data_IF_729863169549
#
_entry.id   IF_729863169549
#
_cell.length_a   1.000
_cell.length_b   1.000
_cell.length_c   1.000
_cell.angle_alpha   90.00
_cell.angle_beta   90.00
_cell.angle_gamma   90.00
#
_symmetry.space_group_name_H-M   'P 1'
#
loop_
_entity.id
_entity.type
_entity.pdbx_description
1 polymer ?
#
# COMPACT_ATOMS: atom_id res chain seq x y z
N UNK A 1 -15.92 -17.64 -18.63
CA UNK A 1 -16.91 -16.52 -19.03
C UNK A 1 -18.41 -16.43 -18.85
N UNK A 2 -18.86 -18.33 -18.89
CA UNK A 2 -20.04 -17.90 -18.56
C UNK A 2 -20.56 -17.32 -17.37
N UNK A 3 -19.79 -18.26 -16.32
CA UNK A 3 -20.46 -17.01 -14.75
C UNK A 3 -20.31 -15.92 -14.68
N UNK A 4 -19.28 -15.05 -15.51
CA UNK A 4 -19.17 -13.77 -15.18
C UNK A 4 -20.74 -12.82 -16.25
N UNK A 5 -21.14 -14.16 -17.51
CA UNK A 5 -22.42 -13.35 -17.79
C UNK A 5 -23.38 -13.90 -17.45
N UNK A 6 -23.95 -14.67 -16.38
CA UNK A 6 -25.08 -15.36 -15.27
C UNK A 6 -25.06 -14.34 -14.35
N UNK A 7 -23.98 -14.04 -13.59
CA UNK A 7 -23.51 -12.82 -12.67
C UNK A 7 -24.20 -11.48 -12.65
N UNK A 8 -23.34 -11.04 -14.00
CA UNK A 8 -23.88 -10.06 -14.69
C UNK A 8 -25.43 -9.92 -15.24
N UNK A 9 -26.06 -10.58 -15.68
CA UNK A 9 -27.17 -10.92 -15.96
C UNK A 9 -28.24 -11.08 -14.82
N UNK A 10 -27.78 -11.18 -13.31
CA UNK A 10 -28.34 -11.09 -12.20
C UNK A 10 -28.31 -9.59 -11.89
N UNK A 11 -27.71 -9.10 -11.78
CA UNK A 11 -27.15 -7.91 -11.51
C UNK A 11 -28.35 -6.89 -12.16
N UNK A 12 -27.99 -6.75 -13.47
CA UNK A 12 -28.86 -6.51 -14.22
C UNK A 12 -30.52 -6.12 -13.80
N UNK A 13 -31.03 -7.34 -13.84
CA UNK A 13 -32.53 -7.29 -13.09
C UNK A 13 -31.99 -7.36 -11.60
N UNK A 14 -31.15 -7.38 -10.96
CA UNK A 14 -31.60 -6.88 -9.99
C UNK A 14 -32.00 -5.31 -9.74
N UNK A 15 -30.83 -4.51 -10.81
CA UNK A 15 -31.03 -3.07 -10.28
C UNK A 15 -32.12 -2.38 -11.17
N UNK A 16 -32.34 -3.26 -12.09
CA UNK A 16 -33.85 -2.72 -13.23
C UNK A 16 -35.29 -3.15 -12.12
N UNK A 17 -35.55 -4.34 -11.31
CA UNK A 17 -36.27 -4.04 -10.30
C UNK A 17 -36.09 -3.27 -9.64
N UNK A 18 -35.11 -3.05 -8.62
CA UNK A 18 -35.14 -2.45 -7.19
C UNK A 18 -35.36 -1.02 -7.81
N UNK A 19 -34.69 -0.37 -8.97
CA UNK A 19 -35.05 0.57 -9.62
C UNK A 19 -36.43 1.31 -9.97
N UNK A 20 -37.23 0.15 -10.27
CA UNK A 20 -39.02 0.04 -10.78
C UNK A 20 -39.70 0.06 -9.09
N UNK A 21 -39.47 -0.85 -8.47
CA UNK A 21 -39.68 -1.01 -7.18
C UNK A 21 -39.66 -0.03 -6.08
N UNK A 22 -38.22 0.94 -6.12
CA UNK A 22 -38.00 2.11 -5.35
C UNK A 22 -38.73 3.10 -5.87
N UNK A 23 -39.28 3.15 -7.25
CA UNK A 23 -39.98 4.29 -7.81
C UNK A 23 -41.73 4.42 -7.39
N UNK A 24 -42.03 3.02 -7.78
CA UNK A 24 -43.10 2.11 -7.34
C UNK A 24 -43.77 2.64 -5.75
N UNK A 25 -42.58 2.69 -4.62
CA UNK A 25 -42.68 2.90 -3.36
C UNK A 25 -42.77 4.12 -2.40
N UNK A 26 -41.90 5.27 -3.95
CA UNK A 26 -41.75 6.41 -3.41
C UNK A 26 -43.21 6.82 -4.20
N UNK A 27 -43.91 6.89 -5.31
CA UNK A 27 -45.11 7.18 -5.50
C UNK A 27 -46.11 6.77 -5.03
N UNK A 28 -46.39 5.28 -4.31
CA UNK A 28 -46.97 5.57 -3.40
C UNK A 28 -47.33 5.91 -2.22
N UNK A 29 -45.89 6.46 -1.40
CA UNK A 29 -46.33 7.32 -0.48
C UNK A 29 -46.44 8.83 -1.07
N UNK A 30 -46.32 9.38 -2.30
CA UNK A 30 -46.94 10.89 -2.66
C UNK A 30 -48.10 10.63 -3.06
N UNK A 31 -48.85 10.05 -3.65
CA UNK A 31 -49.64 10.03 -4.52
C UNK A 31 -50.66 8.46 -4.45
N UNK A 32 -50.38 8.00 -3.43
CA UNK A 32 -51.39 6.68 -3.08
C UNK A 32 -51.18 5.31 -4.47
N UNK A 33 -52.30 4.32 -4.54
CA UNK A 33 -51.93 3.44 -4.99
C UNK A 33 -52.09 4.17 -6.94
N UNK A 34 -52.70 4.83 -7.29
CA UNK A 34 -52.66 5.52 -8.65
C UNK A 34 -51.11 5.81 -8.86
N UNK A 35 -50.70 6.89 -7.97
CA UNK A 35 -49.02 7.37 -7.80
C UNK A 35 -48.33 6.21 -8.20
N UNK A 36 -48.38 5.33 -7.31
CA UNK A 36 -47.80 3.85 -7.66
C UNK A 36 -47.56 3.13 -8.76
N UNK A 37 -48.62 3.39 -9.54
CA UNK A 37 -48.47 2.64 -10.53
C UNK A 37 -48.30 3.86 -12.03
N UNK A 38 -48.24 4.75 -11.54
CA UNK A 38 -47.36 6.27 -12.61
C UNK A 38 -46.44 6.14 -12.19
N UNK A 39 -45.63 6.22 -11.01
CA UNK A 39 -44.23 6.19 -11.07
C UNK A 39 -43.41 4.98 -11.95
N UNK A 40 -43.97 3.57 -11.04
CA UNK A 40 -43.48 2.44 -11.95
C UNK A 40 -43.39 2.36 -13.61
N UNK A 41 -44.67 3.01 -13.96
CA UNK A 41 -44.65 3.09 -15.40
C UNK A 41 -44.12 3.57 -16.02
N UNK A 42 -43.55 5.39 -15.42
CA UNK A 42 -42.39 6.07 -15.84
C UNK A 42 -40.88 5.33 -15.03
N UNK A 43 -40.40 4.70 -14.54
CA UNK A 43 -39.57 4.04 -14.22
C UNK A 43 -38.89 3.10 -14.85
N UNK A 44 -40.19 2.30 -15.63
CA UNK A 44 -39.97 1.31 -16.97
C UNK A 44 -39.99 1.95 -17.96
N UNK A 45 -40.34 3.15 -18.48
CA UNK A 45 -39.87 3.92 -19.55
C UNK A 45 -38.46 4.25 -19.36
N UNK A 46 -38.40 5.11 -18.23
CA UNK A 46 -36.82 5.23 -18.84
C UNK A 46 -35.49 4.20 -18.34
N UNK A 47 -35.78 3.12 -18.04
CA UNK A 47 -35.05 2.30 -17.89
C UNK A 47 -34.75 2.04 -19.43
N UNK A 48 -36.33 1.47 -20.30
CA UNK A 48 -35.93 1.77 -21.34
C UNK A 48 -35.54 2.40 -22.61
N UNK A 49 -35.27 3.60 -22.11
CA UNK A 49 -34.40 4.81 -22.56
C UNK A 49 -32.63 4.45 -22.99
N UNK A 50 -32.18 4.59 -23.51
CA UNK A 50 -31.08 4.58 -23.99
C UNK A 50 -29.61 4.94 -22.58
N UNK A 51 -30.37 5.87 -22.04
CA UNK A 51 -29.51 6.42 -21.07
C UNK A 51 -30.07 5.49 -19.70
N UNK A 52 -30.96 4.94 -20.16
CA UNK A 52 -31.68 4.05 -18.26
C UNK A 52 -30.51 2.29 -18.91
N UNK A 53 -30.86 1.86 -19.79
CA UNK A 53 -30.25 0.62 -19.69
C UNK A 53 -28.64 0.79 -20.12
N UNK A 54 -27.95 1.94 -20.26
CA UNK A 54 -26.54 2.46 -20.12
C UNK A 54 -25.96 2.34 -18.44
N UNK A 55 -27.42 2.91 -17.76
CA UNK A 55 -27.01 3.18 -16.16
C UNK A 55 -27.18 2.13 -15.36
N UNK A 56 -28.16 1.05 -16.21
CA UNK A 56 -27.82 -0.61 -15.62
C UNK A 56 -26.99 -0.97 -15.81
N UNK A 57 -26.03 -0.78 -16.87
CA UNK A 57 -25.16 -1.89 -17.42
C UNK A 57 -23.85 -1.69 -16.85
N UNK A 58 -23.80 -0.40 -16.14
CA UNK A 58 -22.77 -0.08 -15.55
C UNK A 58 -22.72 -0.60 -14.20
N UNK A 59 -24.29 -0.26 -13.40
CA UNK A 59 -24.27 -0.87 -12.71
C UNK A 59 -23.84 -2.32 -11.85
N UNK A 60 -24.28 -3.28 -13.36
CA UNK A 60 -24.28 -4.08 -13.40
C UNK A 60 -22.45 -4.94 -13.15
N UNK A 61 -22.23 -4.15 -14.13
CA UNK A 61 -20.84 -4.20 -14.62
C UNK A 61 -19.91 -4.09 -13.13
N UNK A 62 -20.73 -3.13 -12.30
CA UNK A 62 -19.55 -2.94 -11.15
C UNK A 62 -20.25 -3.78 -10.16
N UNK A 63 -21.14 -4.50 -9.84
CA UNK A 63 -22.10 -5.92 -9.10
C UNK A 63 -20.74 -7.02 -9.71
N UNK A 64 -20.88 -6.81 -10.81
CA UNK A 64 -20.18 -8.38 -11.00
C UNK A 64 -18.54 -8.75 -10.77
N UNK A 65 -17.89 -7.24 -11.16
CA UNK A 65 -16.41 -6.93 -10.88
C UNK A 65 -16.27 -7.30 -9.43
N UNK A 66 -17.22 -6.94 -8.46
CA UNK A 66 -16.89 -6.88 -6.69
C UNK A 66 -17.39 -8.55 -6.34
N UNK A 67 -17.95 -8.29 -7.81
CA UNK A 67 -18.60 -10.00 -6.79
C UNK A 67 -17.47 -11.25 -7.84
N UNK A 68 -17.08 -10.80 -8.54
CA UNK A 68 -15.96 -12.00 -9.21
C UNK A 68 -14.65 -11.83 -9.10
N UNK A 69 -14.05 -10.91 -8.75
CA UNK A 69 -12.78 -10.34 -9.17
C UNK A 69 -11.75 -10.17 -7.62
N UNK A 70 -12.43 -10.88 -6.83
CA UNK A 70 -11.64 -11.02 -5.85
C UNK A 70 -11.29 -12.46 -5.78
N UNK A 71 -9.98 -12.43 -6.12
CA UNK A 71 -9.38 -13.72 -5.81
C UNK A 71 -8.93 -14.82 -4.75
N UNK A 72 -10.06 -15.99 -4.83
CA UNK A 72 -10.17 -16.81 -3.52
C UNK A 72 -8.78 -17.27 -3.65
N UNK A 73 -7.99 -16.99 -2.37
CA UNK A 73 -6.54 -17.30 -2.23
C UNK A 73 -6.52 -18.95 -1.00
N UNK A 74 -7.17 -19.78 -0.82
CA UNK A 74 -7.88 -20.43 0.16
C UNK A 74 -6.89 -21.81 0.25
N UNK A 75 -5.87 -21.46 -1.46
CA UNK A 75 -4.99 -23.00 -1.68
C UNK A 75 -3.43 -22.22 -1.65
N UNK A 76 -3.31 -20.98 -1.04
CA UNK A 76 -2.10 -20.70 -0.62
C UNK A 76 -1.29 -20.06 -2.46
N UNK A 77 -0.41 -19.23 -2.37
CA UNK A 77 -0.09 -18.77 -3.62
C UNK A 77 1.33 -17.76 -3.12
N UNK A 78 1.70 -17.71 -3.97
CA UNK A 78 2.65 -16.05 -3.48
C UNK A 78 2.23 -14.52 -4.80
N UNK A 79 1.81 -13.50 -3.85
CA UNK A 79 1.17 -12.64 -4.74
C UNK A 79 2.47 -11.61 -5.42
N UNK A 80 2.64 -11.58 -6.39
CA UNK A 80 3.76 -10.52 -6.99
C UNK A 80 3.36 -9.00 -7.05
N UNK A 81 1.94 -8.66 -7.21
CA UNK A 81 1.56 -7.52 -7.61
C UNK A 81 0.36 -7.00 -6.74
N UNK A 82 -0.08 -6.10 -6.82
CA UNK A 82 -1.21 -5.63 -6.04
C UNK A 82 -2.56 -6.10 -6.19
N UNK A 83 -3.16 -7.35 -5.38
CA UNK A 83 -4.16 -7.97 -5.69
C UNK A 83 -4.90 -8.19 -4.59
N UNK A 84 -6.51 -7.55 -5.09
CA UNK A 84 -7.81 -7.57 -4.24
C UNK A 84 -7.89 -9.37 -3.62
N UNK A 85 -7.71 -9.86 -3.17
CA UNK A 85 -8.29 -11.36 -2.38
C UNK A 85 -8.95 -11.44 -1.48
N UNK A 86 -9.51 -12.55 -1.14
CA UNK A 86 -10.38 -13.35 -0.52
C UNK A 86 -9.43 -13.88 0.29
N UNK A 87 -9.50 -13.75 1.32
CA UNK A 87 -8.50 -14.78 2.30
C UNK A 87 -9.22 -15.21 3.77
N UNK A 88 -8.48 -16.47 3.99
CA UNK A 88 -9.82 -17.22 5.48
C UNK A 88 -10.74 -17.86 4.87
N UNK A 89 -10.70 -18.18 4.05
CA UNK A 89 -12.44 -19.16 3.61
C UNK A 89 -12.13 -20.46 4.12
N UNK A 90 -11.20 -21.42 4.14
CA UNK A 90 -10.23 -22.43 4.31
C UNK A 90 -10.09 -22.37 6.19
N UNK A 91 -10.54 -21.93 7.10
CA UNK A 91 -10.03 -22.02 8.27
C UNK A 91 -8.86 -20.97 9.00
N UNK A 92 -8.35 -20.96 9.87
CA UNK A 92 -7.31 -19.99 10.58
C UNK A 92 -6.05 -19.65 9.31
N UNK A 93 -5.64 -18.96 8.59
CA UNK A 93 -4.49 -18.32 7.92
C UNK A 93 -3.81 -16.87 8.66
N UNK A 94 -2.74 -17.64 8.11
CA UNK A 94 -1.44 -16.49 8.58
C UNK A 94 -0.90 -15.36 7.30
N UNK A 95 -1.08 -14.16 7.56
CA UNK A 95 -0.64 -13.09 6.55
C UNK A 95 1.11 -12.79 6.49
N UNK A 96 1.77 -12.93 5.76
CA UNK A 96 3.19 -12.89 6.14
C UNK A 96 3.36 -12.29 5.23
N UNK A 97 4.18 -10.58 5.59
CA UNK A 97 4.77 -10.00 4.30
C UNK A 97 6.32 -10.22 4.49
N UNK A 98 6.48 -10.37 3.00
CA UNK A 98 7.76 -10.57 2.52
C UNK A 98 9.21 -9.39 2.41
N UNK A 99 8.78 -8.39 3.25
CA UNK A 99 9.37 -7.44 3.10
C UNK A 99 10.97 -7.56 3.37
N UNK A 100 12.07 -6.48 2.70
CA UNK A 100 13.28 -7.49 3.29
C UNK A 100 13.86 -6.69 4.50
N UNK A 101 12.81 -5.89 5.01
CA UNK A 101 12.81 -5.09 6.53
C UNK A 101 12.55 -5.15 7.66
N UNK A 102 12.90 -6.56 8.44
CA UNK A 102 13.32 -7.06 9.58
C UNK A 102 14.71 -6.78 10.06
N UNK A 103 15.09 -5.38 9.55
CA UNK A 103 16.43 -4.85 9.34
C UNK A 103 16.05 -3.87 10.71
N UNK A 104 15.93 -4.21 12.20
CA UNK A 104 16.15 -3.50 13.03
C UNK A 104 16.07 -1.65 12.60
N UNK A 105 15.84 -0.83 13.21
CA UNK A 105 15.74 0.85 13.28
C UNK A 105 17.28 0.81 13.18
N UNK A 106 18.17 1.07 12.39
CA UNK A 106 19.83 2.06 12.89
C UNK A 106 20.00 2.57 13.45
N UNK A 107 20.05 2.64 14.53
CA UNK A 107 19.71 3.38 15.67
C UNK A 107 21.06 4.59 15.57
N UNK A 108 20.37 5.72 15.47
CA UNK A 108 20.94 6.93 15.56
C UNK A 108 21.68 6.77 16.62
N UNK A 109 23.44 7.43 16.14
CA UNK A 109 23.91 7.49 16.86
C UNK A 109 24.16 8.33 18.27
N UNK A 110 24.27 8.47 19.49
CA UNK A 110 24.29 9.42 20.43
C UNK A 110 25.04 10.92 19.97
N UNK A 111 24.18 12.12 20.61
CA UNK A 111 25.01 13.38 20.27
C UNK A 111 26.67 13.15 20.84
N UNK A 112 26.57 12.45 22.01
CA UNK A 112 28.13 12.22 23.02
C UNK A 112 29.04 11.34 21.59
N UNK A 113 28.61 10.45 21.39
CA UNK A 113 29.31 10.01 20.76
C UNK A 113 29.97 10.27 19.21
N UNK A 114 28.72 11.10 18.42
CA UNK A 114 28.95 11.96 17.67
C UNK A 114 30.17 13.29 17.54
N UNK A 115 30.39 13.50 18.45
CA UNK A 115 31.29 14.67 19.52
C UNK A 115 32.45 13.85 19.91
N UNK A 116 32.46 13.09 20.21
CA UNK A 116 34.07 12.19 20.19
C UNK A 116 34.48 11.70 19.03
N UNK A 117 33.49 11.42 17.84
CA UNK A 117 33.93 11.27 16.72
C UNK A 117 34.51 12.11 15.15
N UNK A 118 34.38 13.32 16.07
CA UNK A 118 34.67 14.69 15.24
C UNK A 118 36.13 14.59 16.27
N UNK A 119 36.09 14.80 17.24
CA UNK A 119 37.40 14.56 18.28
C UNK A 119 38.19 14.07 17.54
N UNK A 120 38.12 13.03 17.38
CA UNK A 120 38.81 11.29 16.90
C UNK A 120 39.20 12.10 15.72
N UNK A 121 38.86 12.34 14.83
CA UNK A 121 38.75 12.49 13.25
C UNK A 121 40.12 13.63 12.92
N UNK A 122 39.63 15.48 14.27
CA UNK A 122 40.71 15.75 14.29
C UNK A 122 41.91 15.18 14.57
N UNK A 123 42.13 14.52 15.56
CA UNK A 123 43.21 13.98 15.94
C UNK A 123 43.78 13.30 14.89
N UNK A 124 43.21 12.72 14.36
CA UNK A 124 43.96 11.48 12.97
C UNK A 124 44.86 12.56 12.17
N UNK A 125 43.88 13.77 11.87
CA UNK A 125 44.64 14.48 10.72
C UNK A 125 45.61 15.56 11.61
N UNK A 126 45.80 16.03 12.43
CA UNK A 126 47.03 16.27 13.04
C UNK A 126 48.20 15.54 13.16
N UNK A 127 47.82 14.09 13.74
CA UNK A 127 49.14 13.10 13.86
C UNK A 127 49.22 12.52 12.52
N UNK A 128 48.40 12.59 11.50
CA UNK A 128 49.05 12.43 9.92
C UNK A 128 49.73 13.48 9.60
N UNK A 129 49.42 14.64 9.76
CA UNK A 129 50.32 15.75 8.95
C UNK A 129 51.69 15.72 10.06
N UNK A 130 51.56 15.13 11.03
CA UNK A 130 53.06 15.31 12.27
C UNK A 130 54.24 14.10 12.09
N UNK A 131 53.16 13.13 11.32
CA UNK A 131 54.32 11.91 11.61
C UNK A 131 54.15 11.27 9.61
N UNK A 132 53.38 11.88 9.02
CA UNK A 132 53.13 11.40 7.77
C UNK A 132 54.61 12.81 6.89
N UNK A 133 54.76 12.34 5.30
CA UNK A 133 55.69 12.99 4.63
C UNK A 133 54.57 13.82 3.64
N UNK A 134 55.20 14.87 2.66
CA UNK A 134 54.38 15.40 1.93
C UNK A 134 53.35 14.32 0.69
N UNK A 135 54.24 13.76 0.48
CA UNK A 135 54.01 12.58 -0.70
C UNK A 135 53.25 11.41 -0.14
N UNK A 136 52.24 11.51 1.16
CA UNK A 136 52.31 10.27 2.34
C UNK A 136 52.45 9.49 2.76
N UNK A 137 53.39 8.97 2.37
CA UNK A 137 54.39 7.93 3.17
C UNK A 137 54.26 8.27 4.55
N UNK A 138 54.99 7.47 5.48
CA UNK A 138 55.04 7.41 6.87
C UNK A 138 56.51 8.17 6.96
N UNK A 139 56.81 8.94 7.78
CA UNK A 139 58.39 9.04 8.08
C UNK A 139 59.23 8.00 8.72
N UNK A 140 60.28 7.95 8.00
CA UNK A 140 61.46 7.09 8.45
C UNK A 140 60.97 6.27 10.05
N UNK A 141 61.16 4.96 10.54
CA UNK A 141 61.02 4.61 11.97
C UNK A 141 59.67 5.02 12.53
N UNK A 142 58.53 5.48 11.36
CA UNK A 142 57.38 5.66 11.95
C UNK A 142 55.99 4.44 11.37
N UNK A 143 55.31 4.15 12.60
CA UNK A 143 54.47 3.30 12.13
C UNK A 143 52.64 3.55 12.01
N UNK A 144 52.30 3.11 11.86
CA UNK A 144 50.64 2.96 12.39
C UNK A 144 50.18 3.52 13.00
N UNK A 145 50.95 2.48 14.51
CA UNK A 145 50.58 2.32 15.50
C UNK A 145 51.16 3.51 16.00
N UNK A 146 52.16 4.18 15.68
CA UNK A 146 52.47 5.46 16.22
C UNK A 146 51.50 6.69 15.99
N UNK A 147 50.57 6.63 14.60
CA UNK A 147 49.80 7.38 14.34
C UNK A 147 48.37 7.20 15.27
N UNK A 148 48.33 6.12 15.41
CA UNK A 148 47.02 6.04 16.47
C UNK A 148 47.32 5.92 18.27
N UNK A 149 48.13 6.26 18.33
CA UNK A 149 48.95 6.34 19.79
C UNK A 149 48.63 7.87 20.27
N UNK A 150 49.19 8.37 18.95
CA UNK A 150 49.47 9.98 18.71
C UNK A 150 48.24 10.53 19.06
N UNK A 151 46.83 10.02 17.91
CA UNK A 151 45.56 11.08 17.93
C UNK A 151 44.69 10.48 19.22
N UNK A 152 44.82 9.12 19.65
CA UNK A 152 44.47 8.81 20.59
C UNK A 152 45.21 9.85 22.32
N UNK A 153 46.16 10.13 22.04
CA UNK A 153 46.10 10.89 22.98
C UNK A 153 46.34 12.56 22.71
N UNK A 154 46.24 12.98 21.82
CA UNK A 154 45.34 14.30 21.39
C UNK A 154 43.90 14.14 21.68
N UNK A 155 43.38 13.25 21.29
CA UNK A 155 41.67 13.83 21.76
C UNK A 155 41.46 13.75 23.19
N UNK A 156 42.48 13.37 24.11
CA UNK A 156 41.88 13.37 25.50
C UNK A 156 42.81 14.59 25.61
N UNK A 157 43.28 15.57 24.96
CA UNK A 157 43.76 16.41 24.88
C UNK A 157 42.42 18.01 24.70
N UNK A 158 41.47 17.59 23.78
CA UNK A 158 40.85 18.19 23.01
C UNK A 158 38.75 17.68 23.58
#
# INVERSE_FOLDING_TARGET
MVQRKTVKNFYRALAASAYVAGASAAGLALGGPPGAAAAAAAATANLASPLGVAAVEIAAEVGTDAALDSTKMATGGLVTEPTFAMLGEAGPEMVIPLMPSMAKPKKKRSRSARAADKKLSKAFKIANEKLRKKNGQLKKGKSQADIARMAHRLRKKM
#
